data_IF_248266103402
#
_entry.id   IF_248266103402
#
_cell.length_a   1.000
_cell.length_b   1.000
_cell.length_c   1.000
_cell.angle_alpha   90.00
_cell.angle_beta   90.00
_cell.angle_gamma   90.00
#
_symmetry.space_group_name_H-M   'P 1'
#
loop_
_entity.id
_entity.type
_entity.pdbx_description
1 polymer ?
#
# COMPACT_ATOMS: atom_id res chain seq x y z
N UNK A 1 22.08 7.93 -11.80
CA UNK A 1 21.34 6.75 -11.34
C UNK A 1 21.23 5.92 -11.84
N UNK A 2 22.06 4.38 -11.62
CA UNK A 2 21.79 2.69 -12.48
C UNK A 2 21.27 1.76 -12.05
N UNK A 3 20.19 1.62 -12.47
CA UNK A 3 19.14 1.00 -12.47
C UNK A 3 19.84 -0.48 -12.29
N UNK A 4 19.16 -1.35 -10.89
CA UNK A 4 19.52 -2.88 -10.70
C UNK A 4 18.33 -3.76 -11.04
N UNK A 5 17.76 -3.56 -12.24
CA UNK A 5 16.59 -4.33 -12.61
C UNK A 5 17.80 -5.89 -12.92
N UNK A 6 16.87 -6.69 -12.75
CA UNK A 6 17.25 -7.96 -12.72
C UNK A 6 16.96 -8.68 -14.32
N UNK A 7 15.72 -8.45 -14.92
CA UNK A 7 15.33 -8.41 -16.21
C UNK A 7 14.76 -7.54 -16.96
N UNK A 8 15.24 -7.61 -18.23
CA UNK A 8 14.48 -6.28 -19.32
C UNK A 8 13.06 -6.32 -19.70
N UNK A 9 12.11 -7.33 -18.60
CA UNK A 9 10.84 -7.16 -18.97
C UNK A 9 10.20 -6.75 -17.63
N UNK A 10 11.06 -6.33 -16.88
CA UNK A 10 10.53 -5.96 -15.56
C UNK A 10 9.97 -4.25 -15.48
N UNK A 11 10.77 -3.66 -16.22
CA UNK A 11 10.19 -2.37 -16.18
C UNK A 11 9.93 -1.97 -17.87
N UNK A 12 9.19 -1.17 -18.22
CA UNK A 12 8.82 -0.51 -19.29
C UNK A 12 8.85 0.76 -19.34
N UNK A 13 10.10 1.36 -20.00
CA UNK A 13 10.49 2.92 -20.33
C UNK A 13 9.95 3.51 -21.35
N UNK A 14 9.22 4.29 -20.67
CA UNK A 14 8.51 5.64 -21.28
C UNK A 14 8.83 6.35 -21.91
N UNK A 15 9.36 6.85 -23.31
CA UNK A 15 10.13 7.84 -23.89
C UNK A 15 9.53 9.02 -23.83
N UNK A 16 10.73 9.52 -23.87
CA UNK A 16 10.52 11.39 -22.89
C UNK A 16 9.74 11.82 -24.10
N UNK A 17 9.80 11.33 -25.19
CA UNK A 17 8.55 12.23 -26.21
C UNK A 17 7.35 11.73 -25.90
N UNK A 18 6.97 11.00 -25.62
CA UNK A 18 5.91 9.92 -25.48
C UNK A 18 4.53 11.22 -25.27
N UNK A 19 3.52 11.24 -25.37
CA UNK A 19 2.54 12.34 -24.92
C UNK A 19 2.03 12.04 -23.76
N UNK A 20 2.45 11.06 -23.20
CA UNK A 20 1.96 11.22 -21.42
C UNK A 20 2.58 12.00 -20.77
N UNK A 21 3.94 11.93 -21.37
CA UNK A 21 4.90 12.79 -20.71
C UNK A 21 4.94 14.40 -21.19
N UNK A 22 3.87 14.79 -21.51
CA UNK A 22 3.44 15.96 -22.22
C UNK A 22 5.11 16.60 -23.49
N UNK A 23 5.35 15.18 -24.10
CA UNK A 23 6.47 15.38 -25.17
C UNK A 23 7.61 15.89 -24.74
N UNK A 24 7.99 15.66 -23.08
CA UNK A 24 9.24 16.27 -22.80
C UNK A 24 9.12 16.82 -22.22
N UNK A 25 7.94 17.73 -21.85
CA UNK A 25 8.27 18.49 -20.83
C UNK A 25 7.72 18.20 -19.23
N UNK A 26 6.97 17.25 -19.33
CA UNK A 26 6.96 16.76 -17.97
C UNK A 26 7.94 15.70 -17.25
N UNK A 27 8.75 16.24 -16.40
CA UNK A 27 9.46 15.43 -16.01
C UNK A 27 9.31 14.90 -14.35
N UNK A 28 8.97 13.47 -14.61
CA UNK A 28 9.12 12.75 -13.44
C UNK A 28 9.78 12.53 -12.45
N UNK A 29 9.61 13.35 -11.38
CA UNK A 29 9.98 13.39 -9.87
C UNK A 29 10.43 11.79 -9.16
N UNK A 30 11.27 12.21 -8.35
CA UNK A 30 11.89 10.80 -7.27
C UNK A 30 11.64 11.28 -6.63
N UNK A 31 10.48 10.40 -5.84
CA UNK A 31 10.32 11.05 -3.95
C UNK A 31 11.31 9.95 -3.26
N UNK A 32 12.36 10.87 -2.82
CA UNK A 32 13.30 10.11 -1.58
C UNK A 32 12.37 9.86 -0.01
N UNK A 33 12.37 8.83 0.18
CA UNK A 33 12.00 8.57 1.69
C UNK A 33 12.81 7.88 2.55
N UNK A 34 12.70 7.89 4.11
CA UNK A 34 13.50 7.20 4.93
C UNK A 34 12.22 6.48 5.70
N UNK A 35 12.88 5.32 6.56
CA UNK A 35 11.89 4.98 7.49
C UNK A 35 11.03 5.68 8.13
N UNK A 36 9.98 5.08 8.27
CA UNK A 36 8.67 6.17 8.89
C UNK A 36 8.05 7.02 8.17
N UNK A 37 8.51 7.20 7.15
CA UNK A 37 7.86 8.60 5.62
C UNK A 37 6.43 8.13 5.43
N UNK A 38 5.71 8.93 5.70
CA UNK A 38 4.41 8.87 4.68
C UNK A 38 4.51 9.56 3.28
N UNK A 39 4.18 8.82 2.24
CA UNK A 39 4.06 9.24 1.10
C UNK A 39 2.26 9.08 0.56
N UNK A 40 2.01 10.44 0.26
CA UNK A 40 0.29 10.60 -0.39
C UNK A 40 0.34 11.36 -1.26
N UNK A 41 -0.75 10.64 -2.14
CA UNK A 41 -0.78 11.31 -4.01
C UNK A 41 -2.26 11.26 -3.75
N UNK A 42 -2.42 11.88 -5.09
CA UNK A 42 -4.41 12.04 -5.31
C UNK A 42 -4.51 11.21 -6.38
N UNK A 43 -5.51 10.51 -6.43
CA UNK A 43 -5.86 9.52 -7.39
C UNK A 43 -5.66 9.82 -8.90
N UNK A 44 -5.92 10.93 -9.06
CA UNK A 44 -5.08 11.01 -10.21
C UNK A 44 -3.94 11.71 -10.64
N UNK A 45 -2.88 11.56 -9.83
CA UNK A 45 -1.51 11.50 -9.90
C UNK A 45 -1.23 10.24 -10.82
N UNK A 46 -0.87 10.57 -12.12
CA UNK A 46 0.42 9.50 -12.44
C UNK A 46 1.84 8.64 -12.01
N UNK A 47 1.73 8.00 -11.07
CA UNK A 47 3.26 7.66 -10.56
C UNK A 47 3.35 5.91 -10.93
N UNK A 48 4.85 5.41 -10.72
CA UNK A 48 4.57 4.62 -10.87
C UNK A 48 5.92 3.72 -10.08
N UNK A 49 5.94 2.59 -9.56
CA UNK A 49 7.17 1.86 -9.02
C UNK A 49 8.82 2.31 -9.80
N UNK A 50 9.62 2.63 -8.97
CA UNK A 50 10.90 2.29 -9.79
C UNK A 50 11.76 1.07 -8.96
N UNK A 51 12.95 0.69 -9.71
CA UNK A 51 13.75 -0.22 -9.49
C UNK A 51 14.36 0.67 -7.84
N UNK A 52 14.75 -0.04 -6.87
CA UNK A 52 15.63 0.16 -5.88
C UNK A 52 17.00 0.69 -6.55
N UNK A 53 17.26 2.14 -5.72
CA UNK A 53 18.37 2.82 -6.41
C UNK A 53 19.44 2.62 -5.01
N UNK A 54 20.55 2.33 -5.24
CA UNK A 54 21.71 2.33 -4.24
C UNK A 54 22.75 3.88 -4.93
N UNK A 55 22.37 4.76 -3.91
CA UNK A 55 23.43 6.13 -4.44
C UNK A 55 24.67 6.08 -4.14
N UNK A 56 24.89 5.48 -2.70
CA UNK A 56 26.21 5.06 -1.89
C UNK A 56 26.53 3.96 -2.76
N UNK A 57 27.96 4.25 -3.55
CA UNK A 57 28.83 3.35 -4.40
C UNK A 57 29.30 2.12 -3.06
N UNK A 58 29.53 2.31 -1.48
CA UNK A 58 30.12 1.58 -1.06
C UNK A 58 29.04 0.23 -0.63
N UNK A 59 27.14 1.02 -0.63
CA UNK A 59 26.37 0.13 -0.46
C UNK A 59 26.09 -0.93 -1.25
N UNK A 60 26.92 -0.62 -2.50
CA UNK A 60 26.19 -1.73 -3.56
C UNK A 60 27.38 -3.08 -3.80
N UNK A 61 28.46 -3.22 -3.34
CA UNK A 61 29.21 -4.13 -3.01
C UNK A 61 28.59 -5.09 -2.16
N UNK A 62 27.94 -4.00 -0.98
CA UNK A 62 27.47 -5.02 0.17
C UNK A 62 26.17 -6.36 -0.04
N UNK A 63 26.19 -7.31 -0.07
CA UNK A 63 24.76 -8.15 -0.16
C UNK A 63 23.69 -7.30 0.60
N UNK A 64 22.63 -6.93 0.55
CA UNK A 64 21.32 -6.70 0.45
C UNK A 64 20.40 -7.20 1.04
N UNK A 65 19.76 -7.47 2.02
CA UNK A 65 18.72 -8.69 1.98
C UNK A 65 17.37 -7.70 1.54
N UNK A 66 17.21 -6.50 2.16
CA UNK A 66 15.83 -5.80 1.63
C UNK A 66 16.23 -4.43 1.44
N UNK A 67 15.88 -3.98 0.05
CA UNK A 67 16.32 -3.00 -0.57
C UNK A 67 15.45 -1.36 -0.36
N UNK A 68 14.10 -2.36 -0.24
CA UNK A 68 12.99 -1.33 0.07
C UNK A 68 11.50 -2.06 0.78
N UNK A 69 11.07 -1.92 1.74
CA UNK A 69 9.15 -2.42 2.29
C UNK A 69 8.41 -1.26 2.21
N UNK A 70 7.63 -1.34 1.82
CA UNK A 70 6.32 -0.08 1.65
C UNK A 70 4.81 -0.78 2.56
N UNK A 71 4.01 -0.09 3.11
CA UNK A 71 2.89 -0.75 3.21
C UNK A 71 2.03 0.28 2.86
N UNK A 72 0.77 0.05 1.86
CA UNK A 72 -0.05 0.53 1.82
C UNK A 72 -0.75 1.11 2.29
N UNK A 73 -1.46 1.77 2.27
CA UNK A 73 -2.66 2.42 3.29
C UNK A 73 -3.27 3.02 2.08
N UNK A 74 -4.85 2.21 2.12
CA UNK A 74 -5.76 2.81 1.38
C UNK A 74 -6.52 4.18 2.37
N UNK A 75 -6.78 5.05 1.29
CA UNK A 75 -7.56 5.90 2.29
C UNK A 75 -9.43 6.50 1.40
N UNK A 76 -9.94 5.46 1.91
CA UNK A 76 -10.87 5.22 0.82
C UNK A 76 -12.35 5.57 2.06
N UNK A 77 -13.15 6.82 1.65
CA UNK A 77 -14.03 7.24 2.28
C UNK A 77 -15.34 6.29 3.07
N UNK A 78 -15.43 5.65 3.85
CA UNK A 78 -16.75 5.00 4.34
C UNK A 78 -17.63 4.97 3.43
N UNK A 79 -18.22 6.56 3.13
CA UNK A 79 -19.23 6.62 1.79
C UNK A 79 -19.18 5.77 0.57
N UNK A 80 -17.95 5.13 0.43
CA UNK A 80 -17.60 4.71 -0.76
C UNK A 80 -18.30 2.97 -0.86
N UNK A 81 -18.67 2.73 0.72
CA UNK A 81 -19.18 1.34 0.95
C UNK A 81 -20.50 1.46 0.05
N UNK A 82 -20.13 0.59 -0.89
CA UNK A 82 -21.65 0.15 -1.44
C UNK A 82 -22.08 -1.58 -1.03
N UNK A 83 -23.29 -1.40 -1.59
CA UNK A 83 -24.42 -2.83 -1.27
C UNK A 83 -24.38 -3.81 0.00
N UNK A 84 -23.79 -2.51 1.21
CA UNK A 84 -24.30 -3.23 2.19
C UNK A 84 -23.93 -1.82 3.28
N UNK A 85 -25.25 -1.61 4.59
CA UNK A 85 -24.75 -0.38 5.62
C UNK A 85 -23.59 -0.57 6.20
N UNK A 86 -22.73 0.77 6.77
CA UNK A 86 -21.76 0.72 7.15
C UNK A 86 -21.51 -0.27 8.58
N UNK A 87 -22.86 -0.50 9.03
CA UNK A 87 -22.43 -1.80 10.80
C UNK A 87 -22.16 -3.20 10.12
N UNK A 88 -22.82 -3.45 8.72
CA UNK A 88 -22.83 -5.05 8.09
C UNK A 88 -21.17 -4.59 7.80
N UNK A 89 -20.54 -3.54 6.95
CA UNK A 89 -19.41 -3.82 6.17
C UNK A 89 -18.31 -3.78 7.73
N UNK A 90 -18.53 -3.15 8.94
CA UNK A 90 -17.76 -3.09 9.94
C UNK A 90 -17.57 -4.51 11.13
N UNK A 91 -18.58 -5.07 11.04
CA UNK A 91 -18.29 -6.43 11.25
C UNK A 91 -17.84 -7.18 10.71
N UNK A 92 -17.88 -7.11 9.77
CA UNK A 92 -17.62 -8.14 8.10
C UNK A 92 -16.01 -8.00 8.04
N UNK A 93 -15.81 -6.61 8.30
CA UNK A 93 -14.22 -6.07 8.39
C UNK A 93 -13.57 -6.49 9.91
N UNK A 94 -14.30 -6.57 10.60
CA UNK A 94 -13.48 -7.39 12.58
C UNK A 94 -13.70 -8.67 12.30
N UNK A 95 -14.75 -9.77 11.71
CA UNK A 95 -14.25 -10.98 11.45
C UNK A 95 -13.51 -11.80 10.51
N UNK A 96 -13.13 -10.19 9.33
CA UNK A 96 -11.92 -10.80 8.50
C UNK A 96 -10.53 -10.48 9.37
N UNK A 97 -10.03 -9.51 10.12
CA UNK A 97 -9.47 -9.41 10.39
C UNK A 97 -8.95 -10.41 11.88
N UNK A 98 -9.70 -10.93 12.02
CA UNK A 98 -9.86 -12.27 13.51
C UNK A 98 -9.22 -13.30 12.91
N UNK A 99 -9.61 -13.49 11.36
CA UNK A 99 -9.57 -14.89 10.80
C UNK A 99 -8.19 -14.70 9.71
N UNK A 100 -7.73 -13.78 9.43
CA UNK A 100 -6.31 -13.72 9.20
C UNK A 100 -6.61 -13.51 7.48
N UNK A 101 -7.93 -13.34 7.05
CA UNK A 101 -8.27 -12.99 6.11
C UNK A 101 -8.00 -12.18 4.92
N UNK A 102 -7.31 -12.31 3.67
CA UNK A 102 -6.85 -11.57 3.00
C UNK A 102 -8.52 -10.65 2.02
N UNK A 103 -8.54 -9.52 1.91
CA UNK A 103 -9.43 -8.62 0.99
C UNK A 103 -8.95 -8.50 -0.71
N UNK A 104 -9.79 -8.24 -1.33
CA UNK A 104 -9.22 -7.40 -2.69
C UNK A 104 -8.60 -6.72 -2.62
N UNK A 105 -8.50 -6.22 -3.87
CA UNK A 105 -7.31 -4.88 -3.97
C UNK A 105 -8.17 -3.53 -3.77
N UNK A 106 -9.66 -3.88 -3.62
CA UNK A 106 -10.47 -2.69 -3.16
C UNK A 106 -11.18 -2.21 -1.68
N UNK A 107 -10.54 -1.45 -1.17
CA UNK A 107 -10.73 -1.88 0.18
C UNK A 107 -12.01 -1.54 1.24
N UNK A 108 -13.13 -1.06 0.05
CA UNK A 108 -14.19 -1.22 0.59
C UNK A 108 -15.58 -2.65 -0.58
N UNK A 109 -14.52 -3.63 -0.91
CA UNK A 109 -15.24 -4.37 -1.68
C UNK A 109 -14.62 -6.00 -0.53
N UNK A 110 -15.30 -6.00 0.39
CA UNK A 110 -15.01 -6.95 1.28
C UNK A 110 -15.26 -8.60 0.85
N UNK A 111 -14.74 -9.37 -0.40
CA UNK A 111 -14.48 -10.47 -1.03
C UNK A 111 -13.50 -10.90 0.02
N UNK A 112 -14.06 -12.58 0.18
CA UNK A 112 -12.97 -13.06 0.50
C UNK A 112 -11.82 -13.98 -0.35
N UNK A 113 -10.78 -13.57 -0.39
CA UNK A 113 -9.83 -13.87 -1.52
C UNK A 113 -9.03 -15.45 -1.17
N UNK A 114 -8.40 -15.17 -0.16
CA UNK A 114 -7.98 -16.40 0.88
C UNK A 114 -7.47 -16.56 2.58
N UNK A 115 -7.82 -17.38 3.12
CA UNK A 115 -7.43 -17.53 4.18
C UNK A 115 -5.96 -18.00 5.33
N UNK A 116 -5.58 -17.53 5.63
CA UNK A 116 -3.88 -17.89 6.31
C UNK A 116 -4.11 -18.85 7.35
N UNK A 117 -4.34 -20.26 7.49
CA UNK A 117 -4.26 -20.95 8.63
C UNK A 117 -3.61 -21.01 9.76
N UNK A 118 -2.14 -20.67 9.14
CA UNK A 118 -0.90 -20.68 9.90
C UNK A 118 -0.58 -18.90 10.69
N UNK A 119 -1.09 -18.43 10.06
CA UNK A 119 -0.91 -16.99 10.56
C UNK A 119 -0.64 -16.20 12.18
N UNK A 120 -0.83 -15.74 13.35
CA UNK A 120 -1.07 -15.64 14.28
C UNK A 120 -2.08 -14.67 14.11
N UNK A 121 -3.19 -15.06 14.69
CA UNK A 121 -4.60 -14.67 14.61
C UNK A 121 -4.34 -13.24 15.63
N UNK A 122 -4.91 -12.05 14.87
CA UNK A 122 -5.29 -10.65 14.98
C UNK A 122 -5.52 -11.01 16.30
N UNK A 123 -5.61 -10.64 18.00
CA UNK A 123 -6.77 -10.69 19.28
C UNK A 123 -7.03 -9.13 19.12
N UNK A 124 -7.78 -9.10 18.98
CA UNK A 124 -8.55 -7.58 18.88
C UNK A 124 -8.65 -7.33 20.59
N UNK A 125 -8.73 -8.16 21.61
CA UNK A 125 -8.52 -8.28 22.66
C UNK A 125 -7.22 -7.40 23.40
N UNK A 126 -6.25 -7.68 22.40
CA UNK A 126 -5.40 -7.23 23.09
C UNK A 126 -5.04 -6.10 22.11
N UNK A 127 -5.03 -5.55 21.52
CA UNK A 127 -5.16 -4.15 20.82
C UNK A 127 -5.58 -3.26 21.61
N UNK A 128 -5.11 -1.83 21.76
CA UNK A 128 -5.95 -0.58 22.00
C UNK A 128 -7.44 -0.22 21.40
N UNK A 129 -7.53 1.06 22.23
CA UNK A 129 -9.08 1.34 21.35
C UNK A 129 -8.47 2.23 20.22
N UNK A 130 -6.94 2.37 20.43
CA UNK A 130 -7.14 3.43 18.94
C UNK A 130 -6.59 2.24 17.49
N UNK A 131 -6.37 0.93 17.78
CA UNK A 131 -5.70 -0.17 17.21
C UNK A 131 -7.23 -0.80 16.82
N UNK A 132 -8.20 -1.10 17.76
CA UNK A 132 -9.39 -1.43 17.02
C UNK A 132 -9.89 -0.56 16.53
N UNK A 133 -9.66 0.67 16.60
CA UNK A 133 -10.63 1.86 15.86
C UNK A 133 -10.63 1.77 14.39
N UNK A 134 -9.21 1.58 14.11
CA UNK A 134 -8.28 1.34 12.72
C UNK A 134 -8.86 0.51 12.11
N UNK A 135 -9.29 -1.52 12.82
CA UNK A 135 -10.08 -2.29 12.08
C UNK A 135 -11.34 -2.15 12.13
N UNK A 136 -12.30 -1.66 13.30
CA UNK A 136 -13.35 -1.57 13.07
C UNK A 136 -13.95 -0.50 11.91
N UNK A 137 -13.24 0.84 11.99
CA UNK A 137 -13.77 1.51 11.23
C UNK A 137 -14.41 2.68 12.50
N UNK A 138 -14.35 3.17 13.49
CA UNK A 138 -15.08 3.71 14.50
C UNK A 138 -14.39 4.67 14.92
N UNK A 139 -15.00 5.95 15.49
CA UNK A 139 -14.26 7.01 16.11
C UNK A 139 -14.00 6.13 17.72
N UNK A 140 -13.08 7.12 18.38
CA UNK A 140 -11.70 6.19 19.35
C UNK A 140 -12.80 6.46 20.74
N UNK A 141 -13.59 7.95 20.45
CA UNK A 141 -14.34 8.71 21.01
C UNK A 141 -16.02 7.85 21.45
N UNK A 142 -15.98 6.96 20.43
CA UNK A 142 -17.65 6.34 20.26
C UNK A 142 -17.52 5.65 21.30
N UNK A 143 -16.33 4.59 21.88
CA UNK A 143 -16.33 3.74 22.72
C UNK A 143 -15.50 3.97 24.58
#
# INVERSE_FOLDING_TARGET
LKNQARRPNDFVAVPSTHSILDRGKAVGKFIQCQAGDLVLWDSRLIHCNSCAFVSDEQLRSRPTDLLRIVAYVSMSPAAFVSNQTLDQFRKKRKLLAQNNCTLTHWSTELTESSSYENLPKVSLEKLDAYQRALIIGTNIDDE
#
